data_IF_118400467588
#
_entry.id   IF_118400467588
#
_cell.length_a   1.000
_cell.length_b   1.000
_cell.length_c   1.000
_cell.angle_alpha   90.00
_cell.angle_beta   90.00
_cell.angle_gamma   90.00
#
_symmetry.space_group_name_H-M   'P 1'
#
loop_
_entity.id
_entity.type
_entity.pdbx_description
1 polymer ?
#
# COMPACT_ATOMS: atom_id res chain seq x y z
N UNK A 1 4.18 -12.95 0.61
CA UNK A 1 5.29 -13.40 0.24
C UNK A 1 5.56 -12.17 -1.31
N UNK A 2 6.88 -11.95 -1.26
CA UNK A 2 6.88 -11.53 -2.68
C UNK A 2 8.06 -12.55 -3.70
N UNK A 3 9.01 -13.30 -2.61
CA UNK A 3 9.96 -14.37 -3.63
C UNK A 3 11.58 -13.77 -2.68
N UNK A 4 11.49 -12.41 -1.83
CA UNK A 4 12.22 -11.86 -1.17
C UNK A 4 12.00 -12.26 0.22
N UNK A 5 10.81 -11.95 0.36
CA UNK A 5 10.09 -11.77 1.97
C UNK A 5 8.79 -12.55 2.41
N UNK A 6 8.80 -13.44 2.94
CA UNK A 6 7.59 -14.31 3.43
C UNK A 6 7.25 -13.98 4.82
N UNK A 7 6.10 -13.43 5.38
CA UNK A 7 5.53 -13.16 6.36
C UNK A 7 4.46 -14.50 6.98
N UNK A 8 3.94 -14.97 7.87
CA UNK A 8 2.60 -15.36 8.56
C UNK A 8 2.03 -14.23 8.87
N UNK A 9 0.02 -14.41 8.68
CA UNK A 9 -0.93 -13.16 8.83
C UNK A 9 -0.19 -12.77 10.63
N UNK A 10 0.49 -13.53 11.23
CA UNK A 10 1.00 -13.02 12.89
C UNK A 10 2.00 -11.96 12.94
N UNK A 11 2.72 -12.22 12.27
CA UNK A 11 4.44 -11.25 11.93
C UNK A 11 3.47 -10.23 10.86
N UNK A 12 3.18 -10.70 9.99
CA UNK A 12 2.25 -9.40 9.28
C UNK A 12 1.67 -8.00 10.13
N UNK A 13 0.33 -9.20 11.42
CA UNK A 13 -0.20 -7.89 11.93
C UNK A 13 0.82 -7.22 13.21
N UNK A 14 1.64 -7.81 13.97
CA UNK A 14 2.29 -7.24 14.63
C UNK A 14 3.02 -5.58 13.66
N UNK A 15 3.75 -6.10 12.50
CA UNK A 15 4.25 -5.09 11.69
C UNK A 15 3.26 -4.04 11.52
N UNK A 16 2.17 -4.32 10.81
CA UNK A 16 1.26 -3.28 10.10
C UNK A 16 0.86 -2.72 11.92
N UNK A 17 0.75 -3.13 12.82
CA UNK A 17 0.62 -2.39 14.28
C UNK A 17 0.95 -1.62 14.36
N UNK A 18 2.64 -1.83 14.37
CA UNK A 18 3.77 -1.08 14.32
C UNK A 18 3.62 0.35 13.49
N UNK A 19 3.65 -0.12 12.69
CA UNK A 19 3.15 1.01 11.36
C UNK A 19 2.23 1.57 11.83
N UNK A 20 0.94 1.36 12.16
CA UNK A 20 0.20 2.37 12.57
C UNK A 20 0.18 3.07 13.90
N UNK A 21 1.04 2.36 15.00
CA UNK A 21 1.08 3.09 15.82
C UNK A 21 2.32 4.50 15.22
N UNK A 22 2.88 4.55 14.48
CA UNK A 22 3.91 5.22 14.22
C UNK A 22 3.08 6.52 13.47
N UNK A 23 2.64 6.17 12.73
CA UNK A 23 1.08 7.04 11.99
C UNK A 23 0.93 7.71 12.93
N UNK A 24 0.43 7.40 13.77
CA UNK A 24 -1.15 7.84 14.64
C UNK A 24 0.13 8.74 15.48
N UNK A 25 1.02 8.16 16.17
CA UNK A 25 1.90 9.18 17.01
C UNK A 25 2.43 10.39 16.07
N UNK A 26 2.81 10.33 14.71
CA UNK A 26 2.97 11.65 14.05
C UNK A 26 1.45 12.39 13.61
N UNK A 27 0.58 12.12 14.33
CA UNK A 27 -0.54 12.94 14.00
C UNK A 27 -1.32 12.49 12.64
N UNK A 28 -1.10 11.22 12.56
CA UNK A 28 -2.69 10.56 11.46
C UNK A 28 -3.52 10.99 11.61
N UNK A 29 -4.31 11.66 11.17
CA UNK A 29 -5.65 11.91 11.24
C UNK A 29 -6.74 10.85 11.03
N UNK A 30 -7.94 10.55 11.24
CA UNK A 30 -9.07 9.84 10.42
C UNK A 30 -9.30 10.30 9.06
N UNK A 31 -9.46 9.69 8.12
CA UNK A 31 -9.51 9.92 6.75
C UNK A 31 -8.27 10.29 6.27
N UNK A 32 -7.37 11.09 6.58
CA UNK A 32 -6.12 11.78 6.15
C UNK A 32 -5.29 10.61 5.11
N UNK A 33 -4.93 10.95 3.81
CA UNK A 33 -4.30 9.98 3.20
C UNK A 33 -3.08 9.90 3.49
N UNK A 34 -2.34 8.52 3.07
CA UNK A 34 -1.15 8.15 2.99
C UNK A 34 -0.31 7.86 1.93
N UNK A 35 0.75 8.78 1.15
CA UNK A 35 1.08 8.38 -0.16
C UNK A 35 1.91 7.22 0.11
N UNK A 36 2.05 6.06 -1.27
CA UNK A 36 2.35 5.31 -1.47
C UNK A 36 2.79 4.91 -2.56
N UNK A 37 4.87 4.74 -2.59
CA UNK A 37 4.86 4.71 -4.35
C UNK A 37 6.40 3.91 -4.03
N UNK A 38 6.47 2.90 -5.23
CA UNK A 38 7.10 1.79 -5.47
C UNK A 38 6.45 0.35 -5.91
N UNK A 39 7.70 -0.19 -5.71
CA UNK A 39 7.65 -1.89 -6.20
C UNK A 39 6.57 -2.81 -5.40
N UNK A 40 5.54 -3.45 -6.16
CA UNK A 40 4.99 -4.18 -5.30
C UNK A 40 5.70 -5.27 -4.22
N UNK A 41 5.71 -4.85 -3.04
CA UNK A 41 6.66 -5.91 -2.09
C UNK A 41 5.32 -5.83 -0.64
N UNK A 42 6.19 -7.29 0.32
CA UNK A 42 5.49 -7.72 1.27
C UNK A 42 5.21 -6.00 2.15
N UNK A 43 6.59 -5.16 2.04
CA UNK A 43 6.58 -3.61 3.29
C UNK A 43 5.74 -2.81 2.06
N UNK A 44 5.21 -2.79 1.22
CA UNK A 44 4.61 -2.16 0.43
C UNK A 44 2.98 -2.64 0.78
N UNK A 45 2.88 -3.67 0.92
CA UNK A 45 1.55 -4.32 1.42
C UNK A 45 0.93 -4.00 2.94
N UNK A 46 2.17 -4.07 3.52
CA UNK A 46 1.93 -3.67 5.42
C UNK A 46 1.85 -2.05 5.50
N UNK A 47 2.60 -1.09 4.56
CA UNK A 47 2.69 0.33 4.78
C UNK A 47 0.64 0.35 4.65
N UNK A 48 0.39 -0.56 3.46
CA UNK A 48 -1.26 0.03 2.87
C UNK A 48 -1.77 -0.29 3.60
N UNK A 49 -1.81 -1.54 4.95
CA UNK A 49 -2.69 -2.12 5.49
C UNK A 49 -2.66 -0.98 6.89
N UNK A 50 -1.45 -0.70 7.39
CA UNK A 50 -1.05 0.31 8.28
C UNK A 50 -1.88 1.76 8.32
N UNK A 51 -2.19 2.08 6.88
CA UNK A 51 -2.58 3.38 6.67
C UNK A 51 -4.22 3.18 7.20
N UNK A 52 -4.76 1.75 6.56
CA UNK A 52 -6.03 1.46 6.93
C UNK A 52 -6.70 1.14 8.29
N UNK A 53 -5.29 0.64 9.18
CA UNK A 53 -5.50 0.44 10.73
C UNK A 53 -5.20 1.53 11.30
N UNK A 54 -4.20 2.24 10.92
CA UNK A 54 -4.29 4.01 11.86
C UNK A 54 -5.50 4.52 12.09
N UNK A 55 -6.45 4.26 10.93
CA UNK A 55 -7.74 5.14 10.86
C UNK A 55 -7.69 6.01 9.48
N UNK A 56 -6.46 5.72 8.64
CA UNK A 56 -6.12 7.05 7.71
C UNK A 56 -6.83 6.17 6.33
N UNK A 57 -6.40 6.54 4.82
CA UNK A 57 -6.69 6.35 4.03
C UNK A 57 -5.33 6.20 3.17
N UNK A 58 -5.37 5.28 2.37
CA UNK A 58 -4.45 4.77 1.65
C UNK A 58 -4.36 5.18 0.11
N UNK A 59 -3.38 5.72 -0.53
CA UNK A 59 -3.16 6.75 -1.63
C UNK A 59 -1.77 5.73 -2.25
N UNK A 60 -2.29 4.56 -2.91
CA UNK A 60 -1.16 4.16 -3.74
C UNK A 60 -1.28 4.95 -5.32
N UNK A 61 0.73 5.57 -5.43
CA UNK A 61 0.44 6.00 -6.52
C UNK A 61 1.55 5.19 -7.99
N UNK A 62 0.77 5.55 -9.09
CA UNK A 62 1.29 5.11 -10.03
C UNK A 62 2.75 4.80 -10.64
N UNK A 63 3.59 3.84 -11.00
CA UNK A 63 5.05 4.22 -10.74
C UNK A 63 5.35 4.49 -12.29
N UNK A 64 4.49 4.49 -13.27
CA UNK A 64 4.37 5.45 -14.62
C UNK A 64 4.21 6.29 -14.50
N UNK A 65 3.64 7.33 -13.80
CA UNK A 65 3.33 8.58 -14.30
C UNK A 65 4.37 9.37 -13.91
N UNK A 66 4.87 10.55 -14.54
CA UNK A 66 5.93 11.39 -14.33
C UNK A 66 6.10 12.16 -13.14
N UNK A 67 7.39 12.65 -12.64
CA UNK A 67 7.39 13.48 -11.60
C UNK A 67 6.45 14.77 -11.41
N UNK A 68 6.05 15.24 -12.63
CA UNK A 68 5.04 16.04 -12.42
C UNK A 68 3.65 15.70 -12.07
N UNK A 69 2.85 14.77 -12.40
CA UNK A 69 1.83 13.59 -12.42
C UNK A 69 1.93 13.70 -10.81
N UNK A 70 3.15 12.67 -10.41
CA UNK A 70 3.44 12.33 -8.72
C UNK A 70 2.90 12.99 -7.72
N UNK A 71 3.60 14.36 -7.73
CA UNK A 71 3.53 15.84 -7.33
C UNK A 71 2.21 16.37 -7.00
N UNK A 72 1.42 16.23 -8.13
CA UNK A 72 -0.24 16.79 -8.80
C UNK A 72 -0.75 15.77 -7.60
N UNK A 73 -0.76 14.55 -7.68
CA UNK A 73 -1.44 13.64 -7.51
C UNK A 73 -1.04 13.21 -5.70
N UNK A 74 0.25 13.96 -5.52
CA UNK A 74 0.59 13.65 -3.82
C UNK A 74 -0.05 15.43 -2.85
N UNK A 75 -0.47 16.24 -3.79
CA UNK A 75 -0.59 17.44 -3.57
C UNK A 75 -2.26 17.24 -3.51
N UNK A 76 -2.84 16.59 -4.18
CA UNK A 76 -4.18 16.50 -4.34
C UNK A 76 -4.64 15.48 -3.46
N UNK A 77 -4.29 14.32 -3.18
CA UNK A 77 -4.44 13.30 -1.88
C UNK A 77 -4.45 14.28 -0.75
N UNK A 78 -3.63 15.02 -0.38
CA UNK A 78 -3.39 15.97 0.82
C UNK A 78 -2.67 15.07 1.99
N UNK A 79 -1.81 14.15 1.71
CA UNK A 79 -1.01 12.79 2.45
C UNK A 79 -0.09 13.95 3.36
N UNK A 80 -0.19 13.39 4.43
CA UNK A 80 1.07 13.88 5.56
C UNK A 80 2.43 13.32 5.09
N UNK A 81 2.29 11.74 5.09
CA UNK A 81 3.60 10.76 4.77
C UNK A 81 3.56 10.08 3.35
N UNK A 82 5.18 10.58 2.80
CA UNK A 82 4.86 9.45 1.71
C UNK A 82 6.03 7.79 1.99
N UNK A 83 5.79 6.95 1.80
CA UNK A 83 6.45 5.70 1.90
C UNK A 83 6.50 5.41 0.05
N UNK A 84 8.20 5.49 0.09
CA UNK A 84 8.76 5.17 -1.26
C UNK A 84 9.92 4.33 -1.27
N UNK A 85 9.68 3.56 -2.23
CA UNK A 85 11.17 2.69 -2.53
C UNK A 85 12.77 4.05 -2.67
N UNK A 86 13.65 3.48 -2.85
CA UNK A 86 14.71 4.02 -3.20
C UNK A 86 14.77 4.54 -4.74
N UNK A 87 14.14 3.34 -5.34
CA UNK A 87 14.42 4.07 -7.32
C UNK A 87 14.05 5.16 -7.55
N UNK A 88 12.53 5.15 -7.03
CA UNK A 88 11.48 6.52 -7.04
C UNK A 88 11.91 7.52 -6.27
N UNK A 89 12.54 7.17 -5.57
CA UNK A 89 13.09 8.53 -4.77
C UNK A 89 14.30 9.26 -5.64
N UNK A 90 14.64 8.37 -5.81
CA UNK A 90 16.04 8.91 -7.03
C UNK A 90 15.23 9.94 -7.78
N UNK A 91 14.64 9.01 -8.93
CA UNK A 91 13.82 9.48 -9.86
C UNK A 91 13.47 11.07 -9.96
N UNK A 92 12.44 10.85 -8.60
CA UNK A 92 12.01 12.02 -8.31
C UNK A 92 12.74 13.42 -7.78
N UNK A 93 13.80 12.84 -6.70
CA UNK A 93 14.97 13.67 -6.53
C UNK A 93 15.74 14.41 -7.54
N UNK A 94 16.46 13.61 -9.02
CA UNK A 94 16.89 13.81 -10.16
C UNK A 94 16.06 14.95 -11.00
N UNK A 95 14.74 14.73 -10.65
CA UNK A 95 14.04 15.53 -11.20
C UNK A 95 13.79 17.03 -11.49
N UNK A 96 14.16 17.39 -10.26
CA UNK A 96 14.03 18.56 -9.93
C UNK A 96 12.87 19.20 -9.25
N UNK A 97 11.66 18.04 -9.41
CA UNK A 97 10.07 18.74 -9.30
C UNK A 97 10.08 19.32 -7.78
N UNK A 98 9.25 20.39 -7.87
CA UNK A 98 8.67 20.37 -5.99
C UNK A 98 8.07 19.36 -5.49
N UNK A 99 8.32 18.94 -3.91
CA UNK A 99 7.04 17.89 -3.73
C UNK A 99 6.43 18.80 -2.77
N UNK A 100 5.45 18.33 -2.65
CA UNK A 100 4.44 18.76 -0.97
C UNK A 100 4.96 18.68 -0.08
N UNK A 101 5.34 19.31 1.03
CA UNK A 101 5.38 19.37 2.83
C UNK A 101 5.30 17.77 2.94
N UNK A 102 5.92 16.69 2.51
CA UNK A 102 5.35 15.43 2.82
C UNK A 102 6.81 14.74 4.14
N UNK A 103 6.27 14.08 4.73
CA UNK A 103 7.03 13.10 5.55
C UNK A 103 7.47 11.53 4.79
N UNK A 104 8.93 11.62 4.75
CA UNK A 104 9.05 10.82 3.68
C UNK A 104 10.02 9.32 4.57
N UNK A 105 9.49 8.14 3.80
CA UNK A 105 9.90 7.12 4.82
C UNK A 105 10.19 6.12 3.53
N UNK A 106 11.65 5.33 3.57
CA UNK A 106 11.89 4.27 2.62
C UNK A 106 11.73 3.13 3.37
N UNK A 107 10.89 2.51 2.29
CA UNK A 107 10.18 1.31 2.14
C UNK A 107 11.71 -0.14 2.01
N UNK A 108 12.08 -0.09 2.01
CA UNK A 108 13.08 -1.11 0.85
C UNK A 108 14.29 -0.95 1.62
N UNK A 109 15.02 -0.01 1.90
CA UNK A 109 16.21 0.57 2.46
C UNK A 109 16.61 1.86 2.92
N UNK A 110 17.84 1.51 4.17
CA UNK A 110 17.72 2.58 4.72
C UNK A 110 18.64 3.86 3.32
N UNK A 111 18.22 5.18 3.18
CA UNK A 111 18.94 5.70 2.52
C UNK A 111 19.37 6.99 2.97
N UNK A 112 20.69 7.31 3.64
CA UNK A 112 21.56 8.58 4.53
C UNK A 112 21.33 9.65 3.30
N UNK A 113 21.49 9.89 2.30
CA UNK A 113 21.26 10.74 1.27
C UNK A 113 19.88 11.12 1.04
N UNK A 114 19.50 10.63 1.42
CA UNK A 114 17.40 10.57 1.43
C UNK A 114 17.01 11.87 2.43
N UNK A 115 17.71 11.56 3.52
CA UNK A 115 17.38 12.41 4.75
C UNK A 115 16.39 11.76 5.25
N UNK A 116 15.58 10.69 4.86
CA UNK A 116 14.45 9.59 5.48
C UNK A 116 14.80 8.54 5.81
N UNK A 117 14.01 7.90 7.49
CA UNK A 117 14.07 7.01 7.61
C UNK A 117 14.20 5.69 6.90
N UNK A 118 14.72 4.34 7.09
CA UNK A 118 13.89 3.32 7.05
C UNK A 118 12.93 3.29 7.71
N UNK A 119 11.82 2.09 6.75
CA UNK A 119 10.76 1.81 7.62
C UNK A 119 10.23 0.88 8.61
N UNK A 120 11.83 -0.23 8.69
CA UNK A 120 11.29 -0.87 10.20
C UNK A 120 12.85 -0.14 11.07
N UNK A 121 13.25 1.22 11.01
CA UNK A 121 13.50 1.36 12.60
C UNK A 121 12.48 2.89 12.17
N UNK A 122 12.08 3.42 11.46
CA UNK A 122 11.10 4.31 11.47
C UNK A 122 9.80 3.61 12.10
N UNK A 123 9.18 2.84 12.39
CA UNK A 123 7.89 2.05 12.84
C UNK A 123 8.22 1.88 14.30
N UNK A 124 6.87 2.02 15.27
CA UNK A 124 7.03 2.07 16.70
C UNK A 124 7.62 0.74 17.22
N UNK A 125 8.30 0.38 17.96
CA UNK A 125 8.56 -0.67 18.61
C UNK A 125 7.76 -1.56 19.00
N UNK A 126 8.16 -2.86 18.66
CA UNK A 126 7.34 -4.37 18.59
C UNK A 126 6.90 -4.43 19.92
N UNK A 127 4.74 -4.69 19.79
CA UNK A 127 4.43 -5.04 20.74
C UNK A 127 3.05 -3.49 21.22
N UNK A 128 4.07 -2.58 20.33
CA UNK A 128 3.07 -1.10 20.46
C UNK A 128 1.57 -1.22 19.58
N UNK A 129 0.39 -1.41 19.66
CA UNK A 129 -0.52 -1.26 19.22
C UNK A 129 -1.13 -0.20 18.91
N UNK A 130 -1.50 -0.24 17.79
CA UNK A 130 -2.53 1.54 17.28
C UNK A 130 -3.37 1.60 18.21
N UNK A 131 -4.04 2.80 18.83
CA UNK A 131 -5.46 3.27 19.26
C UNK A 131 -6.48 3.01 18.40
N UNK A 132 -7.60 2.42 18.72
CA UNK A 132 -9.03 2.15 18.01
C UNK A 132 -9.25 3.52 17.72
N UNK A 133 -9.42 3.23 15.51
CA UNK A 133 -10.17 4.54 15.48
C UNK A 133 -11.95 4.08 14.91
N UNK A 134 -12.41 4.67 15.55
CA UNK A 134 -14.40 4.23 14.81
C UNK A 134 -14.36 5.11 13.67
N UNK A 135 -14.43 3.91 12.56
CA UNK A 135 -15.03 4.50 11.33
C UNK A 135 -15.72 4.55 10.86
N UNK A 136 -16.63 4.56 9.73
CA UNK A 136 -18.52 4.27 9.26
C UNK A 136 -17.69 3.93 7.69
N UNK A 137 -18.60 3.88 7.09
CA UNK A 137 -19.46 3.17 5.70
C UNK A 137 -18.36 3.80 4.56
N UNK A 138 -18.75 5.36 5.03
CA UNK A 138 -18.87 6.79 4.19
C UNK A 138 -17.03 6.94 3.97
N UNK A 139 -16.19 6.37 5.50
CA UNK A 139 -15.19 6.88 5.10
C UNK A 139 -14.08 6.82 4.18
N UNK A 140 -13.67 7.29 4.12
CA UNK A 140 -12.15 6.79 2.97
C UNK A 140 -11.87 5.44 3.41
N UNK A 141 -11.88 4.77 2.47
CA UNK A 141 -10.38 3.37 2.30
C UNK A 141 -9.23 3.77 1.98
N UNK A 142 -9.37 3.97 0.40
CA UNK A 142 -8.00 4.32 -0.74
C UNK A 142 -8.52 4.94 -1.69
N UNK A 143 -7.35 6.00 -1.92
CA UNK A 143 -7.64 6.76 -3.47
C UNK A 143 -6.95 6.22 -4.58
N UNK A 144 -7.82 5.83 -5.74
CA UNK A 144 -7.12 5.35 -6.85
C UNK A 144 -7.14 6.09 -7.75
N UNK A 145 -5.74 6.62 -8.50
CA UNK A 145 -5.53 7.55 -9.29
C UNK A 145 -5.86 6.70 -10.75
N UNK A 146 -6.35 7.78 -11.82
CA UNK A 146 -7.03 7.27 -13.55
C UNK A 146 -6.19 7.97 -13.90
N UNK A 147 -5.90 7.75 -15.25
CA UNK A 147 -5.00 8.38 -16.04
C UNK A 147 -4.89 9.74 -16.97
N UNK A 148 -6.50 9.63 -16.82
CA UNK A 148 -7.81 10.91 -16.98
C UNK A 148 -7.28 11.15 -18.63
N UNK A 149 -8.43 11.39 -19.23
CA UNK A 149 -8.75 11.70 -20.29
C UNK A 149 -7.99 13.09 -20.79
N UNK A 150 -7.96 14.18 -19.51
CA UNK A 150 -7.68 15.85 -20.13
C UNK A 150 -5.52 15.67 -19.71
N UNK A 151 -5.49 14.50 -19.33
CA UNK A 151 -3.88 14.73 -18.74
C UNK A 151 -3.53 14.78 -17.32
N UNK A 152 -4.69 14.85 -16.54
CA UNK A 152 -4.25 15.36 -15.04
C UNK A 152 -4.83 13.85 -14.03
N UNK A 153 -4.21 13.38 -13.57
CA UNK A 153 -4.52 12.08 -12.64
C UNK A 153 -6.08 13.04 -11.80
N UNK A 154 -6.90 12.10 -12.48
CA UNK A 154 -7.93 11.95 -10.64
C UNK A 154 -8.13 10.96 -9.68
N UNK A 155 -7.82 11.45 -8.28
CA UNK A 155 -8.23 10.39 -7.66
C UNK A 155 -9.77 10.09 -7.47
N UNK A 156 -9.80 8.62 -7.18
CA UNK A 156 -11.02 8.12 -7.30
C UNK A 156 -11.18 7.50 -5.72
N UNK A 157 -11.98 8.25 -4.93
CA UNK A 157 -11.95 7.90 -3.30
C UNK A 157 -12.99 6.59 -3.52
N UNK A 158 -12.58 5.87 -2.66
CA UNK A 158 -13.44 4.17 -2.65
C UNK A 158 -13.44 4.45 -0.79
N UNK A 159 -14.69 4.22 -0.97
CA UNK A 159 -15.42 4.14 0.86
C UNK A 159 -15.22 2.83 1.49
N UNK A 160 -15.18 2.39 3.11
CA UNK A 160 -14.59 1.53 3.31
C UNK A 160 -15.91 0.41 3.14
N UNK A 161 -17.32 0.84 3.00
CA UNK A 161 -18.62 -0.05 2.93
C UNK A 161 -18.03 -0.62 1.14
N UNK A 162 -17.68 0.10 0.11
CA UNK A 162 -17.16 -0.19 -1.12
C UNK A 162 -17.01 -1.16 -0.90
N UNK A 163 -15.20 -1.39 -0.11
CA UNK A 163 -14.50 -2.70 -0.09
C UNK A 163 -15.49 -3.37 0.47
N UNK A 164 -15.76 -3.28 1.27
CA UNK A 164 -16.34 -3.87 2.47
C UNK A 164 -17.40 -5.34 1.59
N UNK A 165 -17.85 -4.58 0.52
CA UNK A 165 -19.01 -5.17 -0.78
C UNK A 165 -18.04 -6.40 -1.46
N UNK A 166 -16.99 -5.70 -1.91
CA UNK A 166 -15.74 -6.44 -2.77
C UNK A 166 -15.39 -7.52 -2.04
N UNK A 167 -14.97 -7.31 -0.62
CA UNK A 167 -14.58 -8.63 -0.31
C UNK A 167 -15.85 -9.54 0.23
N UNK A 168 -17.27 -9.10 0.37
CA UNK A 168 -18.26 -10.09 0.47
C UNK A 168 -18.63 -10.54 -0.76
N UNK A 169 -18.32 -10.08 -1.66
CA UNK A 169 -18.64 -11.04 -3.29
C UNK A 169 -17.57 -11.77 -3.80
N UNK A 170 -15.97 -11.35 -3.28
CA UNK A 170 -15.12 -12.29 -3.17
C UNK A 170 -15.24 -13.76 -2.24
N UNK A 171 -16.38 -13.71 -1.38
CA UNK A 171 -16.26 -14.44 -0.67
C UNK A 171 -17.47 -15.86 -1.47
N UNK A 172 -18.18 -15.36 -2.28
CA UNK A 172 -19.14 -16.04 -2.59
C UNK A 172 -18.35 -16.84 -3.67
N UNK A 173 -17.76 -16.56 -4.13
CA UNK A 173 -16.90 -16.26 -4.96
C UNK A 173 -15.75 -17.70 -4.98
N UNK A 174 -15.07 -18.00 -3.74
CA UNK A 174 -14.55 -18.62 -3.01
C UNK A 174 -13.15 -17.98 -3.42
N UNK A 175 -13.05 -16.91 -3.86
CA UNK A 175 -11.46 -16.31 -3.79
C UNK A 175 -10.84 -15.51 -2.56
N UNK A 176 -9.93 -16.75 -2.61
CA UNK A 176 -8.97 -16.09 -0.97
C UNK A 176 -9.12 -16.87 0.14
N UNK A 177 -9.67 -17.90 0.02
CA UNK A 177 -10.25 -18.60 1.03
C UNK A 177 -9.00 -19.22 2.08
N UNK A 178 -9.11 -19.96 2.83
CA UNK A 178 -7.76 -20.60 3.61
C UNK A 178 -7.58 -21.54 2.59
N UNK A 179 -5.97 -21.18 3.01
CA UNK A 179 -5.45 -22.91 2.26
C UNK A 179 -5.26 -22.59 0.94
N UNK A 180 -5.73 -21.32 0.44
CA UNK A 180 -5.78 -20.76 -1.29
C UNK A 180 -4.43 -20.10 -1.50
N UNK A 181 -3.85 -19.80 -2.62
CA UNK A 181 -2.65 -19.04 -3.21
C UNK A 181 -3.33 -17.68 -3.84
N UNK A 182 -3.08 -16.59 -3.63
CA UNK A 182 -4.08 -15.93 -4.70
C UNK A 182 -2.61 -14.93 -5.47
N UNK A 183 -1.90 -14.89 -6.09
CA UNK A 183 -0.71 -14.77 -7.01
C UNK A 183 -1.41 -13.48 -8.07
N UNK A 184 -0.44 -12.26 -6.90
CA UNK A 184 -0.70 -10.96 -7.55
C UNK A 184 0.48 -10.22 -8.81
N UNK A 185 -0.26 -10.17 -9.61
CA UNK A 185 0.97 -10.14 -10.63
C UNK A 185 1.26 -8.80 -11.47
N UNK A 186 0.13 -7.81 -10.81
CA UNK A 186 -0.32 -6.86 -11.39
C UNK A 186 -0.28 -5.62 -10.05
N UNK A 187 0.59 -4.70 -10.53
CA UNK A 187 0.33 -3.43 -9.06
C UNK A 187 -0.19 -3.33 -8.11
N UNK A 188 -0.08 -3.02 -7.22
CA UNK A 188 -0.88 -2.66 -5.92
C UNK A 188 -1.49 -1.24 -6.11
N UNK A 189 -1.35 -0.63 -7.03
CA UNK A 189 -1.68 0.79 -6.95
C UNK A 189 -3.22 0.80 -8.46
N UNK A 190 -3.09 -1.03 -8.92
CA UNK A 190 -4.35 -1.29 -9.58
C UNK A 190 -5.76 -1.32 -8.64
N UNK A 191 -6.96 -0.90 -9.20
CA UNK A 191 -8.25 -1.09 -8.08
C UNK A 191 -8.57 -2.85 -8.55
N UNK A 192 -8.05 -3.35 -9.22
CA UNK A 192 -8.09 -5.15 -9.79
C UNK A 192 -7.31 -5.59 -8.60
N UNK A 193 -5.52 -5.10 -8.49
CA UNK A 193 -5.17 -5.78 -7.59
C UNK A 193 -5.45 -6.07 -6.05
N UNK A 194 -5.86 -4.67 -5.42
CA UNK A 194 -6.23 -4.26 -4.21
C UNK A 194 -7.40 -4.86 -4.17
N UNK A 195 -8.61 -4.89 -4.78
CA UNK A 195 -9.59 -5.69 -4.80
C UNK A 195 -9.26 -7.18 -4.36
N UNK A 196 -9.08 -7.72 -4.78
CA UNK A 196 -7.97 -9.26 -4.70
C UNK A 196 -7.41 -9.54 -3.62
N UNK A 197 -6.45 -8.92 -3.42
CA UNK A 197 -5.65 -9.06 -1.98
C UNK A 197 -6.35 -8.35 -0.92
N UNK A 198 -7.31 -7.24 -0.98
CA UNK A 198 -7.85 -7.47 0.07
C UNK A 198 -8.87 -9.00 0.80
N UNK A 199 -9.99 -9.42 -0.15
CA UNK A 199 -9.95 -10.44 -0.03
C UNK A 199 -9.67 -11.48 0.26
N UNK A 200 -8.10 -11.64 -0.40
CA UNK A 200 -7.31 -12.81 0.48
C UNK A 200 -6.74 -12.34 1.73
N UNK A 201 -7.31 -11.66 1.91
CA UNK A 201 -6.48 -11.12 3.18
C UNK A 201 -7.64 -10.97 4.26
N UNK A 202 -8.55 -10.95 3.71
CA UNK A 202 -10.01 -10.82 4.62
C UNK A 202 -10.36 -12.55 5.09
N UNK A 203 -10.30 -13.25 3.72
CA UNK A 203 -10.24 -15.05 4.05
C UNK A 203 -9.23 -15.19 4.23
N UNK A 204 -8.06 -15.25 4.82
CA UNK A 204 -6.90 -16.20 5.12
C UNK A 204 -5.87 -16.96 5.13
N UNK A 205 -6.06 -16.08 3.05
CA UNK A 205 -5.43 -16.84 2.51
C UNK A 205 -4.19 -16.29 2.23
N UNK A 206 -3.50 -17.00 1.26
CA UNK A 206 -2.02 -16.61 0.81
C UNK A 206 -1.89 -15.02 -0.38
N UNK A 207 -1.53 -14.40 -0.41
CA UNK A 207 -0.76 -13.18 -1.24
C UNK A 207 0.46 -13.44 -1.32
N UNK A 208 0.76 -13.71 -3.19
CA UNK A 208 1.66 -13.95 -3.12
C UNK A 208 2.18 -12.68 -4.19
N UNK A 209 3.08 -11.90 -4.20
CA UNK A 209 3.21 -10.40 -4.62
C UNK A 209 4.38 -10.72 -6.00
N UNK A 210 4.19 -10.22 -7.01
CA UNK A 210 5.20 -10.06 -8.04
C UNK A 210 5.69 -9.23 -8.23
N UNK A 211 6.69 -8.81 -7.51
CA UNK A 211 7.18 -7.33 -8.46
C UNK A 211 7.15 -6.30 -9.65
N UNK A 212 7.64 -7.52 -10.46
CA UNK A 212 6.81 -7.39 -11.96
C UNK A 212 6.88 -8.40 -12.71
N UNK A 213 5.63 -8.38 -13.40
CA UNK A 213 5.27 -9.35 -14.24
C UNK A 213 6.26 -10.11 -15.02
N UNK A 214 6.48 -11.23 -15.26
CA UNK A 214 7.53 -12.18 -15.64
C UNK A 214 6.53 -13.86 -15.85
N UNK A 215 6.44 -13.35 -17.43
CA UNK A 215 5.74 -15.33 -17.86
C UNK A 215 6.10 -16.27 -16.90
N UNK A 216 7.79 -16.69 -16.84
CA UNK A 216 7.94 -17.72 -16.47
C UNK A 216 8.06 -17.67 -15.11
N UNK A 217 8.12 -16.60 -14.23
CA UNK A 217 8.43 -16.72 -12.90
C UNK A 217 6.74 -17.15 -12.38
N UNK A 218 5.85 -16.28 -13.08
CA UNK A 218 4.43 -16.52 -12.75
C UNK A 218 3.96 -17.75 -12.92
N UNK A 219 4.54 -18.70 -13.99
CA UNK A 219 3.99 -20.25 -14.06
C UNK A 219 4.69 -21.07 -12.82
N UNK A 220 6.13 -20.40 -12.22
CA UNK A 220 6.58 -21.31 -11.60
C UNK A 220 6.01 -21.01 -9.67
N UNK A 221 5.77 -19.73 -10.06
CA UNK A 221 4.32 -19.49 -8.88
C UNK A 221 3.45 -20.39 -8.86
N UNK A 222 2.96 -20.76 -9.89
CA UNK A 222 1.08 -21.00 -9.97
C UNK A 222 1.41 -22.65 -9.35
N UNK A 223 2.87 -22.89 -9.89
CA UNK A 223 2.56 -24.73 -9.85
C UNK A 223 3.88 -24.86 -8.23
N UNK A 224 4.35 -23.56 -7.71
CA UNK A 224 4.53 -23.91 -5.88
C UNK A 224 4.14 -23.87 -4.93
N UNK A 225 2.38 -22.70 -5.73
CA UNK A 225 1.28 -22.82 -4.41
C UNK A 225 -0.30 -23.26 -4.94
N UNK A 226 0.33 -24.22 -5.25
CA UNK A 226 -1.36 -25.64 -5.66
C UNK A 226 -1.80 -26.22 -4.38
#
# INVERSE_FOLDING_TARGET
DDGEEKLTWAEAAALVNSIAAQLQAEGLGKGQAVSILGTTTVRYALVYLAAIIAGGCAAPLTTSATPQQLAAMMADSGAGHLFIDHIKWAELADSGVGLPALRHVMIDAADESAGAPFLLDWMANEGVAPTEVVTGPEDPYNIIYSSGTTGTPKGIVHSRQMRWYQMAIGEESGLGAVGQATLLSTPMYSNTTLGIFVATMAYGGTAVLMRKFDCARWLELARQHR
#
